data_IF_624220554805
#
_entry.id   IF_624220554805
#
_cell.length_a   1.000
_cell.length_b   1.000
_cell.length_c   1.000
_cell.angle_alpha   90.00
_cell.angle_beta   90.00
_cell.angle_gamma   90.00
#
_symmetry.space_group_name_H-M   'P 1'
#
loop_
_entity.id
_entity.type
_entity.pdbx_description
1 polymer ?
#
# COMPACT_ATOMS: atom_id res chain seq x y z
N UNK A 1 -41.38 21.72 -33.07
CA UNK A 1 -40.82 22.15 -31.95
C UNK A 1 -40.09 21.19 -31.15
N UNK A 2 -39.15 21.24 -30.78
CA UNK A 2 -37.94 20.47 -30.50
C UNK A 2 -38.34 19.43 -29.66
N UNK A 3 -36.62 19.01 -30.59
CA UNK A 3 -36.22 17.51 -30.18
C UNK A 3 -36.10 17.16 -28.69
N UNK A 4 -36.35 16.57 -27.37
CA UNK A 4 -35.66 16.05 -26.72
C UNK A 4 -34.81 15.12 -26.61
N UNK A 5 -33.76 15.78 -27.15
CA UNK A 5 -32.52 14.08 -26.71
C UNK A 5 -31.92 13.85 -25.40
N UNK A 6 -32.39 12.58 -24.77
CA UNK A 6 -32.27 12.12 -23.62
C UNK A 6 -30.36 12.25 -23.37
N UNK A 7 -30.20 13.01 -22.17
CA UNK A 7 -29.03 13.25 -21.80
C UNK A 7 -27.94 11.91 -21.70
N UNK A 8 -26.74 12.34 -22.66
CA UNK A 8 -25.98 11.17 -22.08
C UNK A 8 -24.94 11.63 -20.78
N UNK A 9 -25.66 10.59 -20.24
CA UNK A 9 -24.84 10.15 -18.84
C UNK A 9 -23.57 9.97 -18.91
N UNK A 10 -22.60 10.28 -19.40
CA UNK A 10 -21.56 9.84 -19.41
C UNK A 10 -21.06 9.45 -18.55
N UNK A 11 -20.76 8.11 -18.39
CA UNK A 11 -20.37 7.53 -17.12
C UNK A 11 -19.16 7.90 -16.67
N UNK A 12 -19.26 7.98 -15.66
CA UNK A 12 -17.68 8.56 -14.52
C UNK A 12 -16.55 7.68 -15.05
N UNK A 13 -15.62 8.55 -14.93
CA UNK A 13 -14.01 7.65 -15.75
C UNK A 13 -14.12 6.20 -14.21
N UNK A 14 -13.75 5.53 -14.69
CA UNK A 14 -13.22 3.95 -13.63
C UNK A 14 -12.21 4.56 -12.38
N UNK A 15 -12.96 4.74 -11.13
CA UNK A 15 -11.85 5.43 -9.95
C UNK A 15 -11.16 4.00 -10.13
N UNK A 16 -9.70 4.64 -10.16
CA UNK A 16 -8.52 3.41 -10.44
C UNK A 16 -8.45 2.77 -9.35
N UNK A 17 -8.54 1.35 -8.92
CA UNK A 17 -8.63 0.40 -8.18
C UNK A 17 -7.72 0.89 -7.14
N UNK A 18 -8.30 0.69 -5.94
CA UNK A 18 -7.31 0.49 -4.40
C UNK A 18 -6.56 -0.02 -4.73
N UNK A 19 -4.79 -0.26 -4.45
CA UNK A 19 -3.77 -1.01 -4.05
C UNK A 19 -4.54 -2.07 -2.86
N UNK A 20 -4.44 -3.63 -2.64
CA UNK A 20 -4.53 -4.17 -2.31
C UNK A 20 -4.18 -4.00 -0.53
N UNK A 21 -4.73 -4.29 0.80
CA UNK A 21 -4.35 -4.06 1.51
C UNK A 21 -4.02 -5.26 2.57
N UNK A 22 -4.18 -6.37 2.21
CA UNK A 22 -4.59 -8.04 2.84
C UNK A 22 -2.83 -7.93 3.03
N UNK A 23 -2.44 -8.88 4.37
CA UNK A 23 -0.91 -9.38 5.01
C UNK A 23 -0.43 -9.76 3.93
N UNK A 24 -0.92 -10.81 2.92
CA UNK A 24 -0.03 -11.51 2.02
C UNK A 24 0.67 -10.87 0.58
N UNK A 25 -0.30 -10.03 0.26
CA UNK A 25 -0.05 -8.88 -1.06
C UNK A 25 1.36 -8.60 -0.33
N UNK A 26 1.17 -7.27 0.87
CA UNK A 26 1.96 -6.51 1.16
C UNK A 26 2.95 -7.13 1.64
N UNK A 27 3.16 -8.48 2.22
CA UNK A 27 4.45 -9.29 2.84
C UNK A 27 5.07 -9.82 1.16
N UNK A 28 4.50 -9.99 -0.28
CA UNK A 28 4.93 -9.98 -1.52
C UNK A 28 6.02 -9.27 -1.95
N UNK A 29 5.30 -7.62 -1.41
CA UNK A 29 5.43 -6.88 -2.04
C UNK A 29 6.67 -5.70 -1.39
N UNK A 30 6.81 -6.06 -0.17
CA UNK A 30 8.15 -6.02 0.92
C UNK A 30 9.68 -6.91 0.68
N UNK A 31 9.06 -7.87 0.05
CA UNK A 31 10.08 -9.03 0.14
C UNK A 31 11.00 -9.64 1.06
N UNK A 32 10.28 -9.44 2.50
CA UNK A 32 10.71 -9.37 3.74
C UNK A 32 11.81 -10.81 3.58
N UNK A 33 11.12 -11.79 3.49
CA UNK A 33 11.68 -12.81 3.16
C UNK A 33 13.22 -12.91 3.09
N UNK A 34 13.44 -12.01 2.10
CA UNK A 34 15.03 -12.10 1.68
C UNK A 34 15.96 -11.21 2.38
N UNK A 35 15.37 -10.25 3.82
CA UNK A 35 15.79 -9.60 4.68
C UNK A 35 17.42 -10.54 5.38
N UNK A 36 18.01 -9.92 5.78
CA UNK A 36 18.60 -10.96 6.83
C UNK A 36 19.53 -9.79 8.34
N UNK A 37 19.51 -8.38 7.34
CA UNK A 37 20.40 -7.74 8.62
C UNK A 37 19.22 -6.73 9.15
N UNK A 38 19.35 -6.37 10.57
CA UNK A 38 18.67 -5.04 10.87
C UNK A 38 18.35 -3.69 10.13
N UNK A 39 19.42 -3.58 8.95
CA UNK A 39 19.52 -2.51 8.29
C UNK A 39 18.72 -2.94 7.12
N UNK A 40 18.52 -3.80 6.63
CA UNK A 40 17.58 -4.33 4.99
C UNK A 40 16.08 -4.19 5.81
N UNK A 41 15.31 -4.00 6.78
CA UNK A 41 14.26 -3.72 7.41
C UNK A 41 13.75 -2.72 7.23
N UNK A 42 14.51 -1.66 7.68
CA UNK A 42 14.88 -0.33 8.11
C UNK A 42 14.84 0.15 6.69
N UNK A 43 15.48 -0.34 5.76
CA UNK A 43 15.69 0.16 4.17
C UNK A 43 14.17 -0.53 3.45
N UNK A 44 13.66 -1.97 3.45
CA UNK A 44 12.20 -2.37 2.69
C UNK A 44 11.59 -0.85 3.51
N UNK A 45 11.77 -0.28 4.80
CA UNK A 45 10.55 0.20 5.31
C UNK A 45 10.41 1.58 4.75
N UNK A 46 11.65 2.27 4.32
CA UNK A 46 11.45 3.41 3.95
C UNK A 46 11.25 3.09 2.49
N UNK A 47 11.83 2.39 1.67
CA UNK A 47 11.25 1.78 0.37
C UNK A 47 9.48 1.99 0.10
N UNK A 48 9.29 0.82 0.82
CA UNK A 48 7.51 0.87 1.32
C UNK A 48 6.92 2.62 1.11
N UNK A 49 7.37 3.32 2.17
CA UNK A 49 6.67 4.24 3.04
C UNK A 49 6.96 5.18 1.55
N UNK A 50 7.77 5.35 0.89
CA UNK A 50 7.80 6.45 -0.41
C UNK A 50 6.95 6.29 -1.02
N UNK A 51 6.31 5.19 -1.54
CA UNK A 51 5.21 4.67 -2.48
C UNK A 51 4.48 4.79 -1.77
N UNK A 52 3.24 4.49 -0.23
CA UNK A 52 2.26 4.48 0.59
C UNK A 52 2.72 5.52 1.34
N UNK A 53 3.01 6.23 1.34
CA UNK A 53 2.97 7.41 2.56
C UNK A 53 1.57 8.30 2.29
N UNK A 54 0.18 8.23 3.21
CA UNK A 54 -1.13 8.98 3.23
C UNK A 54 -0.72 10.55 2.68
N UNK A 55 -0.08 10.81 3.23
CA UNK A 55 0.45 12.31 3.18
C UNK A 55 0.56 12.44 1.72
N UNK A 56 1.56 11.82 0.39
CA UNK A 56 1.77 11.64 -1.06
C UNK A 56 1.18 11.18 -1.67
N UNK A 57 -0.27 10.63 -1.25
CA UNK A 57 -1.07 9.62 -2.29
C UNK A 57 -2.21 10.72 -2.32
N UNK A 58 -2.78 10.62 -3.34
CA UNK A 58 -4.38 11.01 -4.01
C UNK A 58 -5.28 10.94 -2.23
N UNK A 59 -6.17 12.01 -2.06
CA UNK A 59 -7.22 11.76 -0.76
C UNK A 59 -8.12 10.58 -0.99
N UNK A 60 -8.53 9.61 -1.93
CA UNK A 60 -9.26 8.87 -1.52
C UNK A 60 -8.64 7.40 -1.49
N UNK A 61 -7.15 7.87 -1.64
CA UNK A 61 -5.56 6.71 -1.21
C UNK A 61 -5.62 6.35 0.27
N UNK A 62 -5.61 7.56 0.64
CA UNK A 62 -5.28 7.88 2.28
C UNK A 62 -5.56 6.81 3.21
N UNK A 63 -6.74 6.41 3.12
CA UNK A 63 -7.08 5.50 4.18
C UNK A 63 -6.44 4.03 3.71
N UNK A 64 -6.16 3.84 2.48
CA UNK A 64 -5.43 2.85 1.62
C UNK A 64 -4.18 2.82 2.08
N UNK A 65 -3.64 3.61 2.08
CA UNK A 65 -2.20 4.01 2.50
C UNK A 65 -2.07 3.93 3.66
N UNK A 66 -2.86 4.19 4.59
CA UNK A 66 -2.61 4.08 6.24
C UNK A 66 -2.76 2.70 6.51
N UNK A 67 -3.62 2.13 6.12
CA UNK A 67 -3.92 0.46 6.57
C UNK A 67 -2.88 -0.31 6.06
N UNK A 68 -2.33 0.18 4.72
CA UNK A 68 -1.00 -1.11 4.02
C UNK A 68 -0.16 -0.20 4.95
N UNK A 69 0.12 0.99 5.34
CA UNK A 69 1.75 1.01 6.46
C UNK A 69 1.79 0.43 7.99
N UNK A 70 0.43 0.85 8.02
CA UNK A 70 -0.08 -0.25 9.34
C UNK A 70 0.73 -1.75 9.67
N UNK A 71 0.19 -2.22 8.26
CA UNK A 71 0.23 -3.90 8.02
C UNK A 71 1.66 -3.82 7.67
N UNK A 72 2.17 -2.87 6.71
CA UNK A 72 3.27 -3.01 6.64
C UNK A 72 4.58 -3.48 7.50
N UNK A 73 4.38 -2.15 8.77
CA UNK A 73 5.57 -1.48 10.06
C UNK A 73 5.13 -3.10 10.51
N UNK A 74 3.43 -3.64 11.21
CA UNK A 74 3.66 -4.93 12.03
C UNK A 74 4.51 -5.93 10.94
N UNK A 75 4.32 -6.33 9.85
CA UNK A 75 5.12 -7.39 9.12
C UNK A 75 6.98 -7.08 9.34
N UNK A 76 7.25 -5.58 9.35
CA UNK A 76 8.72 -5.90 8.97
C UNK A 76 9.29 -5.73 10.67
N UNK A 77 8.80 -5.31 11.83
CA UNK A 77 9.06 -4.95 13.22
C UNK A 77 8.95 -6.25 13.58
N UNK A 78 8.19 -7.60 13.40
CA UNK A 78 8.01 -9.19 13.29
C UNK A 78 9.22 -9.64 12.83
N UNK A 79 9.59 -9.61 11.51
CA UNK A 79 10.31 -10.29 10.90
C UNK A 79 11.61 -10.22 11.87
N UNK A 80 11.76 -8.34 11.39
CA UNK A 80 13.64 -7.74 12.30
C UNK A 80 13.49 -8.56 13.68
N UNK A 81 12.12 -8.67 14.61
CA UNK A 81 12.16 -9.24 16.17
C UNK A 81 12.84 -10.91 15.53
N UNK A 82 12.46 -11.54 14.38
CA UNK A 82 12.43 -13.10 14.12
C UNK A 82 14.07 -13.00 14.00
N UNK A 83 14.86 -12.33 13.19
CA UNK A 83 16.41 -12.37 12.78
C UNK A 83 17.20 -11.98 13.49
N UNK A 84 16.72 -11.20 14.92
CA UNK A 84 17.62 -10.95 15.84
C UNK A 84 17.53 -12.27 16.85
N UNK A 85 16.03 -13.25 16.97
CA UNK A 85 16.38 -14.07 17.90
C UNK A 85 17.45 -15.43 17.19
N UNK A 86 16.68 -15.25 16.19
CA UNK A 86 18.17 -16.38 14.97
C UNK A 86 19.44 -16.43 15.23
N UNK A 87 19.88 -15.37 15.43
CA UNK A 87 21.34 -14.73 15.90
C UNK A 87 21.72 -15.05 17.18
#
# INVERSE_FOLDING_TARGET
MAENAPGIETPDPPEDPLPPADPGAIAAELKIAYARWPKDFDRIRREFARDNHPDKVAPHRRERALVRMQIANMLIDRAKRNAAAKR
#
